data_IF_152896968330
#
_entry.id   IF_152896968330
#
_cell.length_a   1.000
_cell.length_b   1.000
_cell.length_c   1.000
_cell.angle_alpha   90.00
_cell.angle_beta   90.00
_cell.angle_gamma   90.00
#
_symmetry.space_group_name_H-M   'P 1'
#
loop_
_entity.id
_entity.type
_entity.pdbx_description
1 polymer ?
#
# COMPACT_ATOMS: atom_id res chain seq x y z
N UNK A 1 -8.55 4.33 4.67
CA UNK A 1 -9.59 3.42 3.86
C UNK A 1 -10.36 4.29 3.32
N UNK A 2 -10.67 4.65 2.02
CA UNK A 2 -11.44 5.47 0.76
C UNK A 2 -12.72 4.79 1.05
N UNK A 3 -13.78 5.47 0.86
CA UNK A 3 -15.63 4.31 0.46
C UNK A 3 -15.45 4.56 -0.74
N UNK A 4 -15.02 3.42 -1.72
CA UNK A 4 -15.26 3.94 -3.19
C UNK A 4 -16.76 3.88 -3.22
N UNK A 5 -17.62 2.90 -2.60
CA UNK A 5 -19.28 3.20 -3.03
C UNK A 5 -19.50 4.43 -3.19
N UNK A 6 -19.21 4.95 -1.92
CA UNK A 6 -19.72 6.42 -1.76
C UNK A 6 -19.20 7.49 -2.85
N UNK A 7 -17.87 7.35 -3.23
CA UNK A 7 -16.78 7.96 -3.85
C UNK A 7 -17.57 7.75 -5.74
N UNK A 8 -17.69 6.86 -5.73
CA UNK A 8 -18.61 6.50 -7.04
C UNK A 8 -20.19 7.43 -7.10
N UNK A 9 -20.28 7.16 -6.16
CA UNK A 9 -22.07 7.96 -6.31
C UNK A 9 -21.85 8.76 -6.27
N UNK A 10 -20.77 9.77 -5.82
CA UNK A 10 -20.54 11.42 -5.82
C UNK A 10 -19.59 11.42 -7.17
N UNK A 11 -19.16 10.91 -7.47
CA UNK A 11 -17.84 10.94 -8.43
C UNK A 11 -18.03 9.88 -10.02
N UNK A 12 -19.27 9.44 -10.18
CA UNK A 12 -19.88 8.68 -11.73
C UNK A 12 -18.84 8.80 -12.71
N UNK A 13 -18.57 7.26 -12.89
CA UNK A 13 -17.24 6.88 -13.66
C UNK A 13 -17.96 6.76 -15.08
N UNK A 14 -17.98 7.90 -15.80
CA UNK A 14 -18.43 8.32 -17.19
C UNK A 14 -17.08 8.06 -18.05
N UNK A 15 -17.37 7.81 -19.36
CA UNK A 15 -16.02 8.22 -20.53
C UNK A 15 -16.11 9.73 -20.47
N UNK A 16 -17.08 10.36 -20.63
CA UNK A 16 -16.64 11.89 -20.98
C UNK A 16 -16.16 12.20 -19.90
N UNK A 17 -15.67 11.65 -18.42
CA UNK A 17 -15.35 12.45 -17.59
C UNK A 17 -14.25 11.52 -17.15
N UNK A 18 -13.03 11.60 -17.68
CA UNK A 18 -11.46 11.27 -17.09
C UNK A 18 -11.31 11.19 -15.77
N UNK A 19 -11.60 12.68 -15.46
CA UNK A 19 -11.21 13.09 -13.93
C UNK A 19 -11.53 12.05 -12.80
N UNK A 20 -12.94 11.95 -13.02
CA UNK A 20 -13.69 11.55 -11.97
C UNK A 20 -13.23 9.24 -12.01
N UNK A 21 -13.03 9.06 -13.53
CA UNK A 21 -12.27 7.83 -13.56
C UNK A 21 -10.91 7.55 -12.73
N UNK A 22 -9.79 8.66 -13.28
CA UNK A 22 -8.86 8.42 -12.48
C UNK A 22 -8.43 8.61 -11.04
N UNK A 23 -9.90 9.78 -10.23
CA UNK A 23 -9.82 9.74 -8.56
C UNK A 23 -10.15 8.62 -8.72
N UNK A 24 -11.05 8.00 -8.59
CA UNK A 24 -11.80 6.58 -7.94
C UNK A 24 -11.04 5.77 -8.03
N UNK A 25 -10.20 5.30 -9.49
CA UNK A 25 -9.05 4.65 -9.47
C UNK A 25 -7.95 4.88 -8.19
N UNK A 26 -7.82 5.93 -8.10
CA UNK A 26 -6.74 6.67 -7.16
C UNK A 26 -6.89 6.13 -5.69
N UNK A 27 -8.31 6.51 -5.49
CA UNK A 27 -8.77 5.72 -3.73
C UNK A 27 -8.79 4.32 -4.19
N UNK A 28 -8.91 3.39 -4.70
CA UNK A 28 -8.70 2.13 -5.31
C UNK A 28 -7.27 1.61 -4.67
N UNK A 29 -6.60 2.12 -5.58
CA UNK A 29 -5.11 1.89 -5.66
C UNK A 29 -4.47 2.04 -4.18
N UNK A 30 -4.64 3.38 -3.76
CA UNK A 30 -4.32 3.79 -2.26
C UNK A 30 -4.58 2.70 -1.03
N UNK A 31 -6.07 2.38 -1.48
CA UNK A 31 -6.52 1.04 -0.51
C UNK A 31 -5.95 0.08 -0.36
N UNK A 32 -5.87 -0.48 -1.46
CA UNK A 32 -5.01 -1.84 -1.80
C UNK A 32 -3.71 -1.57 -1.36
N UNK A 33 -2.44 -0.56 -1.39
CA UNK A 33 -1.45 -0.32 -1.19
C UNK A 33 -1.43 -0.25 0.43
N UNK A 34 -2.44 0.72 1.37
CA UNK A 34 -2.41 0.81 2.73
C UNK A 34 -3.14 -0.79 3.17
N UNK A 35 -3.68 -1.52 2.21
CA UNK A 35 -4.38 -3.14 2.84
C UNK A 35 -2.83 -4.23 2.84
N UNK A 36 -2.34 -4.00 1.90
CA UNK A 36 -1.05 -5.24 1.54
C UNK A 36 -0.11 -4.04 2.47
N UNK A 37 0.60 -3.17 2.84
CA UNK A 37 1.48 -2.88 3.88
C UNK A 37 1.06 -3.41 5.71
N UNK A 38 -0.45 -2.90 5.59
CA UNK A 38 -0.80 -3.44 7.09
C UNK A 38 -0.98 -4.75 7.38
N UNK A 39 -1.29 -5.72 6.40
CA UNK A 39 -1.11 -6.87 6.53
C UNK A 39 -0.36 -7.82 6.62
N UNK A 40 0.72 -7.35 6.14
CA UNK A 40 2.41 -7.84 5.65
C UNK A 40 3.00 -7.35 7.16
N UNK A 41 2.58 -5.94 7.58
CA UNK A 41 3.36 -5.92 9.09
C UNK A 41 2.51 -6.67 9.78
N UNK A 42 1.48 -6.46 9.95
CA UNK A 42 0.52 -7.98 10.95
C UNK A 42 1.22 -9.03 10.89
N UNK A 43 1.37 -9.93 9.58
CA UNK A 43 2.03 -10.93 9.32
C UNK A 43 3.52 -11.02 10.02
N UNK A 44 3.85 -10.37 9.29
CA UNK A 44 5.62 -10.14 10.16
C UNK A 44 5.24 -10.26 11.43
N UNK A 45 4.39 -9.36 12.34
CA UNK A 45 4.55 -9.06 13.77
C UNK A 45 3.94 -10.78 14.45
N UNK A 46 3.07 -11.31 13.62
CA UNK A 46 2.95 -12.41 13.83
C UNK A 46 4.23 -14.34 13.69
N UNK A 47 4.95 -13.59 12.96
CA UNK A 47 5.79 -14.27 12.28
C UNK A 47 6.81 -14.37 13.72
N UNK A 48 7.41 -13.22 13.72
CA UNK A 48 8.06 -12.85 14.77
C UNK A 48 7.99 -13.42 15.95
N UNK A 49 6.61 -13.47 16.51
CA UNK A 49 5.82 -14.03 17.95
C UNK A 49 5.90 -15.98 17.67
N UNK A 50 6.55 -16.02 16.50
CA UNK A 50 5.99 -17.49 16.60
C UNK A 50 4.81 -18.29 15.88
N UNK A 51 3.77 -17.21 15.99
CA UNK A 51 2.34 -17.64 15.18
C UNK A 51 2.36 -18.32 13.91
N UNK A 52 3.38 -17.71 13.18
CA UNK A 52 3.00 -18.24 12.02
C UNK A 52 4.93 -17.83 11.30
N UNK A 53 5.13 -18.88 10.07
CA UNK A 53 6.06 -19.01 9.63
C UNK A 53 6.33 -17.76 9.10
N UNK A 54 8.02 -17.50 9.44
CA UNK A 54 8.54 -16.04 8.73
C UNK A 54 9.08 -16.77 7.47
N UNK A 55 7.86 -16.64 6.25
CA UNK A 55 9.08 -16.91 5.18
C UNK A 55 9.41 -15.98 4.33
N UNK A 56 10.09 -16.10 3.06
CA UNK A 56 11.22 -15.74 2.06
C UNK A 56 10.56 -14.00 2.23
N UNK A 57 9.52 -13.78 1.86
CA UNK A 57 8.67 -12.42 1.95
C UNK A 57 8.79 -11.70 2.55
N UNK A 58 8.55 -12.12 4.07
CA UNK A 58 8.27 -11.66 5.17
C UNK A 58 9.71 -11.08 5.50
N UNK A 59 10.51 -12.24 5.16
CA UNK A 59 12.14 -11.84 5.86
C UNK A 59 12.72 -10.67 4.97
N UNK A 60 12.56 -10.75 3.04
CA UNK A 60 12.35 -9.31 2.81
C UNK A 60 11.83 -8.49 2.89
N UNK A 61 11.18 -8.40 3.07
CA UNK A 61 10.18 -6.95 4.11
C UNK A 61 10.97 -6.65 5.30
N UNK A 62 11.01 -7.69 6.49
CA UNK A 62 11.65 -7.70 7.48
C UNK A 62 13.51 -6.46 7.14
N UNK A 63 14.31 -7.45 6.24
CA UNK A 63 15.48 -6.87 5.93
C UNK A 63 15.67 -5.04 4.80
N UNK A 64 14.14 -4.77 4.82
CA UNK A 64 14.28 -3.54 3.98
C UNK A 64 13.90 -2.94 5.06
N UNK A 65 12.31 -3.10 5.59
CA UNK A 65 12.61 -1.84 6.81
C UNK A 65 13.90 -1.91 8.15
N UNK A 66 14.66 -3.05 8.37
CA UNK A 66 16.12 -2.91 9.19
C UNK A 66 16.63 -1.81 8.53
N UNK A 67 16.75 -1.49 6.86
CA UNK A 67 17.70 -0.46 6.57
C UNK A 67 17.40 0.69 5.77
N UNK A 68 16.12 0.61 6.34
CA UNK A 68 14.86 2.12 6.13
C UNK A 68 14.66 1.74 4.29
N UNK A 69 14.58 0.88 4.12
CA UNK A 69 14.37 0.71 2.24
C UNK A 69 13.09 0.18 2.35
N UNK A 70 12.24 0.70 1.25
CA UNK A 70 10.51 0.58 0.93
C UNK A 70 10.98 -1.01 0.49
N UNK A 71 10.06 -1.83 1.10
CA UNK A 71 10.11 -3.72 0.20
C UNK A 71 9.17 -3.31 -0.79
N UNK A 72 10.15 -4.04 -2.30
CA UNK A 72 9.82 -4.12 -3.33
C UNK A 72 7.85 -4.64 -3.29
N UNK A 73 7.43 -5.43 -2.11
CA UNK A 73 5.93 -5.95 -2.42
C UNK A 73 5.17 -4.45 -1.92
N UNK A 74 5.67 -3.67 -1.80
CA UNK A 74 4.91 -2.18 -1.55
C UNK A 74 5.10 -1.34 -2.58
N UNK A 75 6.23 -1.68 -2.63
CA UNK A 75 7.17 -0.60 -3.96
C UNK A 75 5.84 -1.10 -5.31
N UNK A 76 5.41 -2.18 -5.61
CA UNK A 76 4.82 -2.81 -6.22
C UNK A 76 3.35 -2.25 -6.94
N UNK A 77 2.80 -2.05 -5.73
CA UNK A 77 1.75 -1.13 -5.24
C UNK A 77 1.38 0.15 -5.33
N UNK A 78 3.03 1.46 -5.21
CA UNK A 78 2.52 2.01 -4.93
C UNK A 78 3.29 3.20 -6.50
N UNK A 79 3.28 4.21 -6.25
CA UNK A 79 3.64 5.10 -7.39
C UNK A 79 5.43 4.67 -7.09
N UNK A 80 5.88 4.25 -8.67
CA UNK A 80 7.54 4.73 -8.68
C UNK A 80 8.27 5.79 -7.89
N UNK A 81 8.96 5.10 -7.19
CA UNK A 81 9.43 6.02 -6.49
C UNK A 81 11.03 5.39 -5.99
N UNK A 82 12.10 6.65 -5.58
CA UNK A 82 13.50 5.95 -5.09
C UNK A 82 13.36 6.48 -3.25
N UNK A 83 12.42 6.85 -2.51
CA UNK A 83 12.35 8.11 -1.75
C UNK A 83 12.53 6.62 -0.63
N UNK A 84 13.36 7.32 0.72
CA UNK A 84 13.76 6.64 1.38
C UNK A 84 12.81 6.43 2.31
N UNK A 85 12.27 5.11 3.34
CA UNK A 85 11.02 4.35 4.14
C UNK A 85 10.43 5.78 4.99
N UNK A 86 11.12 6.67 5.37
CA UNK A 86 10.78 7.49 6.39
C UNK A 86 10.28 8.68 5.49
N UNK A 87 10.59 9.20 4.74
CA UNK A 87 10.18 10.28 3.54
C UNK A 87 8.64 9.17 2.65
N UNK A 88 9.09 8.23 2.50
CA UNK A 88 7.98 7.55 1.99
C UNK A 88 6.71 7.00 3.09
N UNK A 89 6.87 7.41 4.11
CA UNK A 89 5.78 7.12 5.23
C UNK A 89 5.36 8.35 5.11
N UNK A 90 6.29 9.70 5.35
CA UNK A 90 5.91 11.09 5.33
C UNK A 90 5.10 11.62 4.18
N UNK A 91 4.84 11.23 3.19
CA UNK A 91 4.83 11.81 1.89
C UNK A 91 3.22 11.84 1.46
N UNK A 92 2.57 10.93 2.48
CA UNK A 92 1.58 10.16 2.40
C UNK A 92 1.04 9.65 0.78
N UNK A 93 2.27 9.05 0.74
CA UNK A 93 1.57 7.68 -0.44
C UNK A 93 1.77 6.60 0.14
N UNK A 94 1.29 6.94 1.55
CA UNK A 94 0.55 5.80 2.73
C UNK A 94 -0.66 6.55 2.33
#
# INVERSE_FOLDING_TARGET
NFNIEAALAKFPVRYEESMNTALVQEMERYNNLCRTISGSLQNLLRAIKGFIVLDAELEAIASCLLVGKVPEKWAKRSYPSLQPLGSYISAGLV
#
